data_IF_566897446096
#
_entry.id   IF_566897446096
#
_cell.length_a   1.000
_cell.length_b   1.000
_cell.length_c   1.000
_cell.angle_alpha   90.00
_cell.angle_beta   90.00
_cell.angle_gamma   90.00
#
_symmetry.space_group_name_H-M   'P 1'
#
loop_
_entity.id
_entity.type
_entity.pdbx_description
1 polymer ?
#
# COMPACT_ATOMS: atom_id res chain seq x y z
N UNK A 1 -14.45 30.12 29.93
CA UNK A 1 -13.07 30.13 30.15
C UNK A 1 -13.12 30.19 32.00
N UNK A 2 -11.86 29.23 31.47
CA UNK A 2 -11.86 28.97 33.61
C UNK A 2 -12.39 29.89 34.34
N UNK A 3 -11.94 29.74 36.14
CA UNK A 3 -11.60 30.21 36.82
C UNK A 3 -10.44 31.75 36.57
N UNK A 4 -9.27 31.53 35.97
CA UNK A 4 -7.86 31.55 35.69
C UNK A 4 -8.18 32.05 34.62
N UNK A 5 -9.09 32.61 34.33
CA UNK A 5 -9.25 33.35 32.41
C UNK A 5 -8.35 32.67 31.18
N UNK A 6 -8.55 31.53 31.43
CA UNK A 6 -7.92 30.22 30.06
C UNK A 6 -9.20 30.19 29.18
N UNK A 7 -9.19 30.36 27.78
CA UNK A 7 -10.10 29.64 27.19
C UNK A 7 -9.94 28.62 27.29
N UNK A 8 -11.18 28.01 27.12
CA UNK A 8 -11.70 26.80 27.01
C UNK A 8 -11.96 26.12 25.87
N UNK A 9 -11.46 25.37 25.35
CA UNK A 9 -11.35 24.72 23.67
C UNK A 9 -11.76 23.29 23.93
N UNK A 10 -12.75 22.73 23.93
CA UNK A 10 -13.47 21.28 23.50
C UNK A 10 -12.94 20.55 22.38
N UNK A 11 -12.73 18.98 22.57
CA UNK A 11 -12.33 18.43 21.24
C UNK A 11 -13.36 17.31 21.26
N UNK A 12 -13.54 17.37 20.24
CA UNK A 12 -15.10 16.41 20.06
C UNK A 12 -14.50 15.28 18.75
N UNK A 13 -15.39 14.30 19.02
CA UNK A 13 -15.20 13.74 17.22
C UNK A 13 -16.70 13.96 16.77
N UNK A 14 -16.70 13.31 15.65
CA UNK A 14 -18.13 13.77 14.95
C UNK A 14 -18.94 13.34 15.07
N UNK A 15 -19.11 12.52 16.14
CA UNK A 15 -20.52 12.23 16.47
C UNK A 15 -21.02 13.08 17.77
N UNK A 16 -19.65 14.33 18.09
CA UNK A 16 -20.19 15.13 19.39
C UNK A 16 -20.03 15.02 20.94
N UNK A 17 -18.79 13.33 20.66
CA UNK A 17 -18.53 13.57 22.44
C UNK A 17 -17.04 14.07 22.59
N UNK A 18 -16.90 14.66 24.12
CA UNK A 18 -15.67 15.16 24.38
C UNK A 18 -15.13 14.01 24.60
N UNK A 19 -13.72 14.32 24.28
CA UNK A 19 -12.55 13.57 24.44
C UNK A 19 -11.20 14.21 24.91
N UNK A 20 -11.33 14.98 24.72
CA UNK A 20 -10.31 16.16 25.69
C UNK A 20 -10.48 18.15 25.64
N UNK A 21 -9.56 18.71 26.43
CA UNK A 21 -10.14 20.33 26.03
C UNK A 21 -8.51 20.73 25.93
N UNK A 22 -8.57 21.89 25.25
CA UNK A 22 -7.38 22.95 25.22
C UNK A 22 -7.28 23.88 26.26
N UNK A 23 -6.32 24.33 26.79
CA UNK A 23 -6.47 25.66 27.80
C UNK A 23 -5.57 26.53 27.21
N UNK A 24 -6.08 27.86 26.67
CA UNK A 24 -5.19 29.19 26.10
C UNK A 24 -5.27 29.89 27.06
N UNK A 25 -4.35 30.01 27.54
CA UNK A 25 -3.87 31.30 28.79
C UNK A 25 -3.84 32.84 27.65
N UNK A 26 -4.34 33.84 28.64
CA UNK A 26 -3.89 35.11 28.50
C UNK A 26 -2.51 35.71 27.70
N UNK A 27 -1.64 35.22 27.91
CA UNK A 27 -0.38 35.22 27.37
C UNK A 27 -0.10 34.20 26.17
N UNK A 28 -1.00 33.40 25.73
CA UNK A 28 -0.96 32.60 24.33
C UNK A 28 -0.70 31.51 24.83
N UNK A 29 0.15 31.08 26.09
CA UNK A 29 0.27 29.70 26.15
C UNK A 29 -0.42 28.46 26.13
N UNK A 30 -0.74 28.05 25.66
CA UNK A 30 -1.66 26.38 24.98
C UNK A 30 -1.08 25.21 25.87
N UNK A 31 -1.96 24.31 26.15
CA UNK A 31 -1.61 23.47 26.83
C UNK A 31 -2.81 22.20 26.56
N UNK A 32 -2.61 21.22 26.41
CA UNK A 32 -3.78 20.08 26.44
C UNK A 32 -4.32 19.75 28.01
N UNK A 33 -5.17 18.84 27.91
CA UNK A 33 -5.57 18.01 29.20
C UNK A 33 -4.49 16.58 29.12
N UNK A 34 -4.16 16.81 30.24
CA UNK A 34 -3.55 15.60 30.61
C UNK A 34 -3.89 14.03 30.67
N UNK A 35 -3.32 13.15 29.96
CA UNK A 35 -4.34 12.33 29.44
C UNK A 35 -5.40 11.75 28.76
N UNK A 36 -5.58 13.13 27.78
CA UNK A 36 -6.66 13.51 27.06
C UNK A 36 -6.31 13.04 25.34
N UNK A 37 -7.44 12.16 24.61
CA UNK A 37 -7.00 11.82 23.63
C UNK A 37 -7.46 13.16 22.12
N UNK A 38 -6.04 13.45 21.94
CA UNK A 38 -6.33 14.84 20.76
C UNK A 38 -6.41 13.85 19.58
N UNK A 39 -5.70 12.65 19.11
CA UNK A 39 -5.61 12.05 17.69
C UNK A 39 -6.82 11.83 17.42
N UNK A 40 -7.57 12.52 15.70
CA UNK A 40 -8.40 12.51 15.45
C UNK A 40 -9.52 13.15 15.99
N UNK A 41 -9.31 13.93 17.58
CA UNK A 41 -10.44 14.69 17.92
C UNK A 41 -9.85 15.94 17.54
N UNK A 42 -11.08 16.94 16.97
CA UNK A 42 -11.11 18.58 17.11
C UNK A 42 -11.93 19.39 17.69
N UNK A 43 -11.95 20.83 17.84
CA UNK A 43 -12.75 21.70 18.12
C UNK A 43 -13.47 22.18 17.06
N UNK A 44 -14.99 22.15 16.98
CA UNK A 44 -15.62 22.50 16.06
C UNK A 44 -16.03 24.07 16.59
N UNK A 45 -15.71 24.96 15.56
CA UNK A 45 -15.67 26.54 16.01
C UNK A 45 -17.21 27.15 15.94
N UNK A 46 -17.41 28.59 16.43
CA UNK A 46 -18.78 28.87 16.43
C UNK A 46 -19.92 28.19 16.86
N UNK A 47 -19.47 27.06 17.13
CA UNK A 47 -20.80 26.12 17.75
C UNK A 47 -20.72 25.51 18.84
N UNK A 48 -21.72 25.15 19.63
CA UNK A 48 -21.13 24.29 21.02
C UNK A 48 -20.83 22.55 20.54
N UNK A 49 -20.20 21.99 21.33
CA UNK A 49 -19.84 20.42 21.05
C UNK A 49 -21.51 20.01 20.38
N UNK A 50 -21.30 19.15 19.41
CA UNK A 50 -22.44 18.34 18.81
C UNK A 50 -22.53 17.76 17.88
N UNK A 51 -23.21 16.41 17.84
CA UNK A 51 -22.76 15.51 16.07
C UNK A 51 -22.91 16.45 15.53
N UNK A 52 -22.09 16.30 14.12
CA UNK A 52 -21.90 17.32 13.15
C UNK A 52 -22.85 16.69 12.28
N UNK A 53 -23.52 17.53 12.12
CA UNK A 53 -24.98 17.57 10.31
C UNK A 53 -23.80 17.65 9.31
N UNK A 54 -24.79 17.42 8.24
CA UNK A 54 -24.30 17.58 7.04
C UNK A 54 -23.71 18.96 6.74
N UNK A 55 -22.81 19.70 5.97
CA UNK A 55 -22.93 21.05 5.96
C UNK A 55 -23.36 21.53 5.07
N UNK A 56 -24.05 22.51 4.86
CA UNK A 56 -24.99 23.18 3.91
C UNK A 56 -23.89 23.67 2.44
N UNK A 57 -22.61 24.20 2.70
CA UNK A 57 -21.49 24.33 2.04
C UNK A 57 -20.17 23.76 2.07
N UNK A 58 -18.96 24.33 1.88
CA UNK A 58 -17.66 23.90 2.12
C UNK A 58 -17.39 23.76 3.65
N UNK A 59 -16.57 22.71 4.03
CA UNK A 59 -16.23 22.60 5.35
C UNK A 59 -14.90 23.01 5.62
N UNK A 60 -14.32 23.67 6.84
CA UNK A 60 -13.05 24.47 6.60
C UNK A 60 -12.62 23.75 7.40
N UNK A 61 -11.14 23.16 6.88
CA UNK A 61 -10.20 22.42 8.21
C UNK A 61 -8.70 23.20 8.38
N UNK A 62 -8.60 23.78 9.43
CA UNK A 62 -7.70 24.31 9.70
C UNK A 62 -6.58 23.92 11.00
N UNK A 63 -5.35 24.45 11.13
CA UNK A 63 -4.54 24.14 12.38
C UNK A 63 -5.13 24.57 13.69
N UNK A 64 -5.13 25.94 13.63
CA UNK A 64 -5.05 26.73 15.14
C UNK A 64 -6.64 27.26 15.56
N UNK A 65 -7.24 26.86 16.70
CA UNK A 65 -8.41 27.37 16.91
C UNK A 65 -8.62 28.63 16.53
N UNK A 66 -7.83 29.76 17.20
CA UNK A 66 -8.02 31.09 16.80
C UNK A 66 -8.33 31.42 14.64
N UNK A 67 -7.25 30.97 14.25
CA UNK A 67 -7.31 30.32 12.86
C UNK A 67 -8.63 30.10 12.18
N UNK A 68 -9.29 29.28 12.90
CA UNK A 68 -10.94 28.69 12.67
C UNK A 68 -11.39 29.51 13.26
N UNK A 69 -11.66 30.65 14.15
CA UNK A 69 -12.27 31.63 14.64
C UNK A 69 -12.31 32.65 13.27
N UNK A 70 -11.22 33.10 13.26
CA UNK A 70 -11.48 33.84 11.92
C UNK A 70 -11.93 33.07 10.83
N UNK A 71 -11.84 32.27 10.29
CA UNK A 71 -12.32 31.52 9.78
C UNK A 71 -13.84 31.75 9.18
N UNK A 72 -14.50 31.20 10.85
CA UNK A 72 -16.19 31.38 10.75
C UNK A 72 -16.15 32.61 10.37
N UNK A 73 -15.60 33.20 10.97
CA UNK A 73 -16.05 34.87 11.82
C UNK A 73 -16.09 35.50 9.84
N UNK A 74 -14.99 35.15 9.59
CA UNK A 74 -15.29 35.70 7.78
C UNK A 74 -16.03 34.78 6.36
N UNK A 75 -16.41 33.99 6.99
CA UNK A 75 -17.62 33.26 6.01
C UNK A 75 -18.66 32.44 6.45
N UNK A 76 -18.84 32.54 7.46
CA UNK A 76 -20.11 31.78 7.92
C UNK A 76 -19.96 30.58 7.90
N UNK A 77 -18.81 29.82 7.71
CA UNK A 77 -18.99 28.19 6.94
C UNK A 77 -19.01 27.43 8.58
N UNK A 78 -18.67 26.25 8.41
CA UNK A 78 -18.19 24.96 9.56
C UNK A 78 -17.42 24.93 9.54
N UNK A 79 -16.39 25.34 10.59
CA UNK A 79 -14.65 24.79 10.69
C UNK A 79 -14.72 23.98 11.68
N UNK A 80 -13.86 23.12 10.94
CA UNK A 80 -13.18 22.37 12.45
C UNK A 80 -11.35 22.65 12.66
N UNK A 81 -11.09 22.53 13.87
CA UNK A 81 -9.71 23.10 14.37
C UNK A 81 -9.02 21.91 14.41
N UNK A 82 -7.92 20.75 13.55
CA UNK A 82 -7.50 19.97 14.24
C UNK A 82 -6.55 20.13 14.74
N UNK A 83 -6.30 21.57 15.90
CA UNK A 83 -5.58 21.44 16.45
C UNK A 83 -3.70 21.99 16.42
N UNK A 84 -3.34 20.92 15.58
CA UNK A 84 -1.79 20.65 15.25
C UNK A 84 -1.88 20.26 13.85
N UNK A 85 -0.47 20.23 12.93
CA UNK A 85 -0.48 19.43 11.73
C UNK A 85 -0.37 18.20 11.80
N UNK A 86 -0.05 17.76 12.64
CA UNK A 86 0.07 15.93 12.93
C UNK A 86 -1.26 15.41 12.86
N UNK A 87 -2.27 16.40 13.79
CA UNK A 87 -3.62 15.74 13.43
C UNK A 87 -4.41 16.30 12.63
N UNK A 88 -3.84 17.01 11.33
CA UNK A 88 -4.83 16.92 10.43
C UNK A 88 -5.39 16.03 9.51
N UNK A 89 -4.33 15.38 9.07
CA UNK A 89 -4.85 14.21 8.53
C UNK A 89 -5.99 12.90 9.34
N UNK A 90 -5.85 12.46 10.23
CA UNK A 90 -6.34 11.40 11.26
C UNK A 90 -8.08 12.30 11.33
N UNK A 91 -8.09 13.70 11.57
CA UNK A 91 -8.95 14.59 11.57
C UNK A 91 -10.26 14.42 10.07
N UNK A 92 -9.25 14.68 9.13
CA UNK A 92 -10.11 15.20 7.72
C UNK A 92 -10.13 13.29 7.54
N UNK A 93 -9.35 12.50 7.65
CA UNK A 93 -9.89 11.19 7.25
C UNK A 93 -11.17 10.80 8.10
N UNK A 94 -11.74 11.28 9.30
CA UNK A 94 -12.83 11.13 9.82
C UNK A 94 -14.04 12.09 9.01
N UNK A 95 -13.92 12.94 9.24
CA UNK A 95 -14.60 13.60 8.37
C UNK A 95 -15.38 13.65 7.31
N UNK A 96 -13.96 13.30 6.21
CA UNK A 96 -14.45 12.33 4.65
C UNK A 96 -15.01 11.03 4.77
N UNK A 97 -14.70 10.57 6.00
CA UNK A 97 -15.70 8.79 6.30
C UNK A 97 -17.11 9.28 6.36
N UNK A 98 -17.48 10.41 7.91
CA UNK A 98 -18.99 10.86 7.87
C UNK A 98 -19.35 11.59 6.63
N UNK A 99 -18.83 12.39 6.20
CA UNK A 99 -19.32 13.16 4.61
C UNK A 99 -18.39 13.04 3.95
N UNK A 100 -18.87 11.66 2.97
CA UNK A 100 -18.27 11.00 1.52
C UNK A 100 -18.00 12.40 0.45
N UNK A 101 -19.41 13.04 0.55
CA UNK A 101 -19.67 14.16 -0.65
C UNK A 101 -19.27 15.70 -0.05
N UNK A 102 -19.23 15.55 0.57
CA UNK A 102 -18.50 17.23 1.75
C UNK A 102 -17.60 17.88 0.75
N UNK A 103 -17.47 19.39 0.02
CA UNK A 103 -16.34 19.83 -0.07
C UNK A 103 -15.57 20.16 1.25
N UNK A 104 -14.27 19.78 1.70
CA UNK A 104 -13.68 19.80 2.03
C UNK A 104 -12.34 20.93 1.77
N UNK A 105 -12.03 21.72 2.40
CA UNK A 105 -11.23 23.00 2.09
C UNK A 105 -10.07 22.92 3.53
N UNK A 106 -8.90 22.47 3.07
CA UNK A 106 -7.80 22.78 4.00
C UNK A 106 -7.07 24.06 4.14
N UNK A 107 -7.35 24.74 4.91
CA UNK A 107 -6.37 26.22 5.06
C UNK A 107 -5.46 26.05 5.84
N UNK A 108 -4.19 26.42 4.96
CA UNK A 108 -2.73 26.42 5.47
C UNK A 108 -2.05 27.30 6.15
N UNK A 109 -1.92 27.14 7.48
CA UNK A 109 -0.82 28.49 7.85
C UNK A 109 0.55 28.33 6.75
N UNK A 110 1.27 29.36 6.95
CA UNK A 110 2.05 29.64 5.66
C UNK A 110 3.62 30.03 6.52
N UNK A 111 3.74 29.21 7.24
CA UNK A 111 4.98 28.99 8.15
C UNK A 111 6.20 29.13 7.34
N UNK A 112 6.15 30.37 6.16
CA UNK A 112 7.42 30.36 5.55
C UNK A 112 8.44 31.09 5.97
N UNK A 113 9.70 31.26 6.20
CA UNK A 113 10.85 31.94 6.91
C UNK A 113 11.84 32.33 5.56
N UNK A 114 12.41 33.29 5.60
CA UNK A 114 13.49 33.58 4.78
C UNK A 114 15.05 32.69 4.73
N UNK A 115 14.61 32.15 6.32
CA UNK A 115 16.00 31.38 6.58
C UNK A 115 15.72 29.59 6.84
N UNK A 116 14.52 28.98 5.40
CA UNK A 116 13.78 28.05 5.89
C UNK A 116 13.43 27.35 4.92
N UNK A 117 13.85 26.55 4.13
CA UNK A 117 13.24 26.25 2.67
C UNK A 117 12.17 24.96 2.82
N UNK A 118 11.78 25.03 3.91
CA UNK A 118 10.53 23.82 4.67
C UNK A 118 9.46 25.03 5.06
N UNK A 119 8.02 24.37 4.69
CA UNK A 119 6.68 25.18 4.54
C UNK A 119 6.33 24.44 5.52
N UNK A 120 6.03 23.61 6.47
CA UNK A 120 5.45 22.23 7.14
C UNK A 120 4.00 22.76 7.35
N UNK A 121 3.66 23.64 7.63
CA UNK A 121 2.11 24.29 7.41
C UNK A 121 1.26 23.89 6.30
N UNK A 122 1.87 24.71 5.08
CA UNK A 122 1.45 24.18 3.78
C UNK A 122 2.16 22.92 3.70
N UNK A 123 2.89 22.29 3.65
CA UNK A 123 3.15 20.62 3.15
C UNK A 123 2.31 19.44 3.99
N UNK A 124 1.85 20.00 5.55
CA UNK A 124 1.07 19.14 6.09
C UNK A 124 -0.49 19.22 5.36
N UNK A 125 -0.58 20.63 5.41
CA UNK A 125 -2.76 20.69 4.54
C UNK A 125 -2.08 20.31 3.07
N UNK A 126 -1.09 20.04 2.52
CA UNK A 126 -1.46 19.99 0.77
C UNK A 126 -1.42 18.50 0.69
N UNK A 127 -0.94 17.59 1.77
CA UNK A 127 -0.76 16.01 1.73
C UNK A 127 -1.96 15.41 2.09
N UNK A 128 -2.99 16.74 3.03
CA UNK A 128 -4.17 15.94 3.42
C UNK A 128 -5.12 16.28 2.53
N UNK A 129 -4.84 17.10 1.82
CA UNK A 129 -6.45 18.02 0.96
C UNK A 129 -5.86 16.73 -0.14
N UNK A 130 -4.83 16.05 -0.70
CA UNK A 130 -4.79 15.56 -1.57
C UNK A 130 -5.15 13.94 -1.33
N UNK A 131 -5.18 13.52 0.31
CA UNK A 131 -5.20 12.24 0.85
C UNK A 131 -7.19 12.24 1.13
N UNK A 132 -7.90 13.38 1.39
CA UNK A 132 -9.25 13.45 1.14
C UNK A 132 -9.66 13.83 0.02
N UNK A 133 -9.21 14.24 -1.03
CA UNK A 133 -9.69 14.75 -2.61
C UNK A 133 -10.33 15.60 -1.84
N UNK A 134 -9.53 16.69 -0.99
CA UNK A 134 -10.03 18.23 -1.03
C UNK A 134 -10.06 18.84 -1.56
N UNK A 135 -9.85 20.63 -1.17
CA UNK A 135 -8.99 22.02 -1.77
C UNK A 135 -8.27 22.42 -0.93
N UNK A 136 -7.12 23.39 -1.08
CA UNK A 136 -6.19 23.79 -0.54
C UNK A 136 -6.03 25.13 -0.81
N UNK A 137 -6.18 25.82 0.31
CA UNK A 137 -6.32 26.93 0.67
C UNK A 137 -4.62 27.81 1.65
N UNK A 138 -4.21 28.58 0.93
CA UNK A 138 -2.69 29.19 1.15
C UNK A 138 -2.91 30.49 1.10
N UNK A 139 -2.46 31.10 2.38
CA UNK A 139 -2.20 32.91 2.68
C UNK A 139 -0.87 32.92 1.67
N UNK A 140 -1.21 33.94 0.92
CA UNK A 140 0.24 34.76 0.06
C UNK A 140 1.30 34.99 0.48
N UNK A 141 1.05 35.83 1.90
CA UNK A 141 2.21 36.16 2.93
C UNK A 141 2.33 34.70 3.73
N UNK A 142 3.65 35.11 4.34
CA UNK A 142 3.95 33.85 5.50
C UNK A 142 2.69 34.77 6.78
N UNK A 143 2.01 33.47 7.49
CA UNK A 143 0.75 33.85 8.73
C UNK A 143 0.05 32.85 8.35
N UNK A 144 -1.15 32.87 9.44
CA UNK A 144 -1.95 32.29 9.21
C UNK A 144 -3.43 32.62 8.73
N UNK A 145 -4.47 32.41 8.72
CA UNK A 145 -5.87 33.28 8.31
C UNK A 145 -6.49 34.32 9.52
N UNK A 146 -5.60 34.58 11.21
CA UNK A 146 -5.97 34.74 11.63
C UNK A 146 -5.11 36.20 11.52
N UNK A 147 -3.66 36.17 11.25
CA UNK A 147 -2.64 36.85 11.09
C UNK A 147 -3.50 37.81 9.87
N UNK A 148 -3.89 37.38 8.71
CA UNK A 148 -4.45 38.02 7.92
C UNK A 148 -5.46 38.86 8.10
N UNK A 149 -6.81 38.09 8.75
CA UNK A 149 -7.54 38.73 9.51
C UNK A 149 -7.63 40.11 10.38
N UNK A 150 -6.15 39.92 10.89
CA UNK A 150 -6.05 41.08 11.57
C UNK A 150 -5.39 41.60 10.73
N UNK A 151 -4.99 41.59 9.65
CA UNK A 151 -4.00 42.83 8.66
C UNK A 151 -4.88 43.46 7.73
N UNK A 152 -5.97 42.82 7.37
CA UNK A 152 -7.02 43.00 6.11
C UNK A 152 -8.09 42.34 6.29
N UNK A 153 -8.36 42.35 7.59
CA UNK A 153 -10.35 41.63 7.96
C UNK A 153 -11.02 40.85 7.13
N UNK A 154 -12.54 41.15 7.39
CA UNK A 154 -12.59 39.74 7.43
C UNK A 154 -12.91 39.18 5.37
N UNK A 155 -12.80 40.29 4.51
CA UNK A 155 -13.20 40.03 3.42
C UNK A 155 -11.91 39.46 2.54
N UNK A 156 -10.94 39.79 2.98
CA UNK A 156 -9.50 38.99 2.72
C UNK A 156 -8.99 37.51 3.02
N UNK A 157 -9.72 36.93 4.15
CA UNK A 157 -10.05 35.53 4.64
C UNK A 157 -11.40 35.07 3.56
N UNK A 158 -12.22 35.77 3.53
CA UNK A 158 -13.26 35.15 2.54
C UNK A 158 -12.60 34.64 1.20
N UNK A 159 -11.80 36.15 0.72
CA UNK A 159 -11.25 35.77 -0.65
C UNK A 159 -9.96 34.72 -0.35
N UNK A 160 -9.33 34.47 0.60
CA UNK A 160 -8.09 33.01 0.95
C UNK A 160 -8.77 31.73 0.37
N UNK A 161 -10.52 31.64 0.99
CA UNK A 161 -11.21 30.36 1.11
C UNK A 161 -11.72 30.27 0.13
N UNK A 162 -12.27 31.57 -1.22
CA UNK A 162 -12.45 31.25 -2.59
C UNK A 162 -11.77 30.84 -3.42
N UNK A 163 -10.55 31.41 -2.82
CA UNK A 163 -9.28 31.37 -3.55
C UNK A 163 -8.90 29.27 -3.87
N UNK A 164 -9.59 28.56 -2.82
CA UNK A 164 -8.74 27.08 -2.52
C UNK A 164 -9.54 26.60 -4.00
N UNK A 165 -8.09 25.52 -4.31
CA UNK A 165 -8.17 24.84 -5.24
C UNK A 165 -7.84 23.25 -5.18
N UNK A 166 -7.95 22.62 -5.89
CA UNK A 166 -7.60 21.11 -5.82
C UNK A 166 -6.43 21.39 -6.48
N UNK A 167 -5.66 20.51 -5.95
CA UNK A 167 -4.42 19.77 -5.91
C UNK A 167 -4.09 18.71 -6.78
N UNK A 168 -4.16 18.68 -8.10
CA UNK A 168 -3.34 17.98 -9.22
C UNK A 168 -2.48 16.75 -8.51
N UNK A 169 -3.10 15.74 -8.54
CA UNK A 169 -1.85 14.50 -7.98
C UNK A 169 -0.68 14.69 -8.69
N UNK A 170 0.48 14.32 -8.19
CA UNK A 170 1.70 13.88 -8.64
C UNK A 170 1.40 13.49 -9.78
N UNK A 171 2.53 13.71 -11.11
CA UNK A 171 2.75 12.91 -12.07
C UNK A 171 3.49 11.80 -11.56
N UNK A 172 2.69 10.98 -12.16
CA UNK A 172 3.52 8.98 -11.62
C UNK A 172 4.75 8.98 -11.83
N UNK A 173 5.68 8.63 -11.07
CA UNK A 173 7.30 8.28 -11.25
C UNK A 173 7.77 7.04 -12.51
N UNK A 174 6.94 6.22 -12.67
CA UNK A 174 6.94 5.51 -13.71
C UNK A 174 6.57 6.19 -15.26
N UNK A 175 7.37 5.97 -16.12
CA UNK A 175 6.73 6.19 -17.33
C UNK A 175 5.44 5.51 -18.43
N UNK A 176 5.04 6.39 -19.25
CA UNK A 176 3.70 6.25 -19.41
C UNK A 176 3.85 4.46 -19.82
N UNK A 177 2.47 3.87 -19.80
CA UNK A 177 2.34 2.23 -20.49
C UNK A 177 2.56 2.77 -22.02
N UNK A 178 3.35 1.85 -23.08
CA UNK A 178 3.69 1.72 -24.11
C UNK A 178 2.85 0.92 -24.83
N UNK A 179 1.85 0.61 -24.61
CA UNK A 179 1.16 -1.25 -24.63
C UNK A 179 -0.44 -0.47 -24.26
N UNK A 180 -1.24 -0.93 -24.91
CA UNK A 180 -2.55 -0.79 -24.73
C UNK A 180 -3.23 -2.24 -23.26
N UNK A 181 -3.68 -2.06 -22.75
CA UNK A 181 -4.16 -3.59 -21.76
C UNK A 181 -4.40 -4.79 -22.83
N UNK A 182 -4.72 -4.54 -23.96
CA UNK A 182 -5.31 -5.86 -24.86
C UNK A 182 -3.74 -6.21 -25.11
N UNK A 183 -2.88 -5.03 -25.72
CA UNK A 183 -1.80 -5.95 -26.71
C UNK A 183 -0.42 -6.40 -25.69
N UNK A 184 -0.36 -5.47 -24.37
CA UNK A 184 0.32 -5.98 -23.28
C UNK A 184 -0.29 -7.84 -23.07
N UNK A 185 -1.69 -8.42 -23.50
CA UNK A 185 -2.06 -9.20 -22.89
C UNK A 185 -1.72 -10.21 -23.80
N UNK A 186 -1.86 -9.55 -25.01
CA UNK A 186 -1.08 -10.53 -26.35
C UNK A 186 0.35 -10.94 -26.14
N UNK A 187 0.74 -9.62 -25.79
CA UNK A 187 2.28 -10.34 -26.08
C UNK A 187 2.80 -10.93 -24.43
N UNK A 188 2.20 -10.93 -23.56
CA UNK A 188 2.04 -11.89 -22.50
C UNK A 188 1.94 -13.15 -22.49
N UNK A 189 0.74 -13.47 -23.49
CA UNK A 189 0.11 -14.88 -24.02
C UNK A 189 1.56 -15.47 -25.13
N UNK A 190 1.93 -14.71 -26.26
CA UNK A 190 3.03 -15.13 -27.18
C UNK A 190 4.14 -15.46 -26.48
N UNK A 191 4.57 -14.65 -25.04
CA UNK A 191 5.88 -14.90 -24.72
C UNK A 191 5.48 -16.28 -23.53
N UNK A 192 4.71 -16.80 -23.09
CA UNK A 192 4.54 -18.11 -22.08
C UNK A 192 4.35 -19.23 -23.50
N UNK A 193 3.55 -18.83 -24.66
CA UNK A 193 3.47 -19.76 -25.84
C UNK A 193 4.75 -20.03 -25.96
N UNK A 194 5.25 -19.51 -26.72
CA UNK A 194 7.02 -19.51 -26.74
C UNK A 194 7.81 -20.35 -26.11
N UNK A 195 7.76 -19.95 -24.37
CA UNK A 195 8.60 -20.66 -23.78
C UNK A 195 7.94 -22.47 -23.38
N UNK A 196 6.69 -22.24 -23.11
CA UNK A 196 6.01 -23.39 -23.25
C UNK A 196 6.28 -24.55 -24.63
N UNK A 197 6.43 -24.19 -25.83
CA UNK A 197 7.44 -24.86 -27.42
C UNK A 197 8.70 -25.31 -27.37
N UNK A 198 9.47 -24.65 -26.02
CA UNK A 198 10.82 -24.99 -25.75
C UNK A 198 10.66 -26.16 -25.09
N UNK A 199 10.01 -26.60 -24.30
CA UNK A 199 10.01 -27.22 -23.07
C UNK A 199 10.30 -29.08 -24.01
N UNK A 200 9.36 -29.57 -24.47
CA UNK A 200 9.62 -30.58 -25.29
C UNK A 200 11.05 -30.66 -26.14
N UNK A 201 11.25 -29.74 -26.86
CA UNK A 201 12.25 -29.86 -27.01
C UNK A 201 14.02 -30.04 -26.19
N UNK A 202 13.75 -29.46 -25.00
CA UNK A 202 14.88 -29.50 -24.40
C UNK A 202 15.04 -30.62 -23.70
N UNK A 203 13.85 -31.53 -23.26
CA UNK A 203 13.76 -32.68 -22.73
C UNK A 203 13.59 -33.72 -23.52
N UNK A 204 13.40 -33.48 -25.12
CA UNK A 204 14.70 -34.35 -25.94
C UNK A 204 15.92 -34.48 -26.34
N UNK A 205 16.41 -33.04 -26.21
CA UNK A 205 17.94 -33.30 -26.40
C UNK A 205 18.54 -33.49 -24.73
N UNK A 206 17.93 -33.51 -24.05
CA UNK A 206 18.58 -33.76 -22.78
C UNK A 206 18.33 -35.63 -22.32
N UNK A 207 16.99 -36.48 -22.97
CA UNK A 207 17.25 -37.62 -23.24
C UNK A 207 17.97 -38.32 -24.09
N UNK A 208 18.40 -37.45 -25.23
CA UNK A 208 19.70 -37.90 -26.11
C UNK A 208 21.09 -37.91 -25.94
N UNK A 209 21.26 -36.67 -24.93
CA UNK A 209 22.40 -36.73 -24.08
C UNK A 209 22.98 -37.95 -23.46
N UNK A 210 21.65 -37.74 -22.46
CA UNK A 210 21.42 -39.17 -21.45
C UNK A 210 21.78 -40.58 -21.87
N UNK A 211 20.91 -40.97 -23.27
CA UNK A 211 21.50 -42.04 -24.36
C UNK A 211 22.67 -42.17 -24.55
N UNK A 212 23.63 -41.04 -25.54
CA UNK A 212 24.71 -41.06 -25.72
C UNK A 212 26.15 -41.18 -24.27
N UNK A 213 25.26 -40.06 -23.14
CA UNK A 213 26.08 -40.84 -21.72
C UNK A 213 25.61 -41.85 -21.51
N UNK A 214 24.81 -43.49 -21.96
CA UNK A 214 25.15 -44.73 -21.46
C UNK A 214 25.92 -45.52 -22.68
N UNK A 215 25.75 -44.84 -23.73
CA UNK A 215 26.31 -46.07 -24.97
C UNK A 215 28.01 -45.69 -25.18
N UNK A 216 28.80 -45.34 -24.41
CA UNK A 216 29.90 -44.51 -24.67
C UNK A 216 30.70 -45.76 -23.86
N UNK A 217 31.53 -46.89 -23.84
CA UNK A 217 32.75 -47.77 -23.22
C UNK A 217 34.07 -46.97 -23.10
N UNK A 218 34.98 -47.04 -22.65
CA UNK A 218 35.94 -46.80 -22.69
C UNK A 218 36.75 -45.39 -22.60
N UNK A 219 37.11 -44.93 -22.01
CA UNK A 219 37.73 -42.98 -21.46
C UNK A 219 36.81 -42.39 -21.14
N UNK A 220 36.19 -41.98 -19.93
CA UNK A 220 35.57 -41.52 -19.53
C UNK A 220 36.11 -41.00 -18.06
N UNK A 221 36.08 -39.83 -17.34
CA UNK A 221 36.13 -39.31 -16.09
C UNK A 221 35.14 -39.81 -15.13
N UNK A 222 35.23 -40.41 -14.30
CA UNK A 222 34.03 -40.91 -13.19
C UNK A 222 33.32 -40.06 -12.93
N UNK A 223 33.96 -38.52 -12.97
CA UNK A 223 33.81 -37.67 -11.72
C UNK A 223 33.00 -36.40 -12.45
N UNK A 224 32.78 -36.55 -14.12
CA UNK A 224 32.31 -35.56 -14.95
C UNK A 224 30.74 -35.67 -14.63
N UNK A 225 30.05 -34.97 -13.56
CA UNK A 225 28.45 -35.13 -13.72
C UNK A 225 27.83 -33.74 -14.17
N UNK A 226 28.29 -33.17 -15.23
CA UNK A 226 28.50 -32.48 -15.65
C UNK A 226 27.65 -32.52 -17.48
N UNK A 227 27.76 -33.56 -17.96
CA UNK A 227 27.51 -33.89 -19.67
C UNK A 227 26.24 -33.93 -20.06
N UNK A 228 24.99 -33.76 -19.63
CA UNK A 228 23.80 -33.42 -19.61
C UNK A 228 23.66 -32.03 -19.32
N UNK A 229 24.28 -31.13 -18.31
CA UNK A 229 24.28 -30.10 -18.10
C UNK A 229 24.93 -29.00 -19.59
N UNK A 230 25.87 -29.71 -19.80
CA UNK A 230 26.49 -29.11 -20.98
C UNK A 230 25.75 -29.27 -22.44
N UNK A 231 25.08 -30.05 -22.60
CA UNK A 231 24.30 -30.35 -23.76
C UNK A 231 23.17 -29.81 -24.29
N UNK A 232 22.60 -29.29 -22.98
CA UNK A 232 21.26 -28.53 -22.81
C UNK A 232 20.76 -27.83 -22.66
N UNK A 233 20.56 -26.35 -22.66
CA UNK A 233 20.35 -25.41 -21.56
C UNK A 233 18.82 -25.54 -20.93
N UNK A 234 18.46 -25.52 -20.20
CA UNK A 234 16.62 -25.30 -19.53
C UNK A 234 16.31 -24.17 -20.18
N UNK A 235 14.98 -24.14 -20.77
CA UNK A 235 14.48 -22.46 -21.44
C UNK A 235 14.51 -21.62 -20.23
N UNK A 236 14.69 -19.93 -20.53
CA UNK A 236 14.68 -19.35 -19.47
C UNK A 236 14.37 -18.04 -20.77
N UNK A 237 13.08 -17.35 -19.54
CA UNK A 237 12.56 -16.57 -20.02
C UNK A 237 12.41 -15.46 -19.14
N UNK A 238 12.46 -14.30 -19.23
CA UNK A 238 12.41 -13.17 -18.59
C UNK A 238 11.59 -11.83 -18.83
N UNK A 239 9.94 -11.67 -18.43
CA UNK A 239 9.86 -10.62 -19.20
C UNK A 239 9.06 -9.83 -18.33
N UNK A 240 9.76 -8.38 -17.91
CA UNK A 240 8.83 -7.26 -17.64
C UNK A 240 7.10 -7.22 -17.84
N UNK A 241 6.78 -7.76 -16.93
CA UNK A 241 5.12 -7.36 -16.92
C UNK A 241 4.03 -6.99 -15.88
N UNK A 242 3.18 -5.90 -15.76
CA UNK A 242 2.62 -5.49 -14.89
C UNK A 242 1.32 -5.97 -14.04
N UNK A 243 1.06 -5.28 -12.82
CA UNK A 243 0.41 -5.76 -12.32
C UNK A 243 -1.42 -6.39 -13.28
N UNK A 244 -2.11 -7.05 -12.87
CA UNK A 244 -3.34 -7.18 -13.50
C UNK A 244 -3.68 -7.59 -14.65
N UNK A 245 -2.71 -8.10 -15.52
CA UNK A 245 -2.67 -8.42 -17.01
C UNK A 245 -2.83 -9.93 -17.12
N UNK A 246 -3.23 -11.07 -16.09
CA UNK A 246 -3.66 -12.16 -15.76
C UNK A 246 -2.69 -13.13 -16.00
N UNK A 247 -1.21 -12.88 -15.44
CA UNK A 247 0.08 -13.83 -15.56
C UNK A 247 -0.39 -14.80 -14.59
N UNK A 248 -0.48 -15.16 -13.83
CA UNK A 248 -0.77 -16.49 -13.13
C UNK A 248 -1.99 -17.19 -13.79
N UNK A 249 -2.60 -16.98 -14.29
CA UNK A 249 -4.09 -17.48 -14.48
C UNK A 249 -3.63 -17.97 -16.07
N UNK A 250 -2.92 -17.37 -17.07
CA UNK A 250 -2.20 -17.65 -17.87
C UNK A 250 -1.56 -18.34 -17.81
N UNK A 251 -0.58 -18.12 -16.97
CA UNK A 251 0.57 -19.65 -17.19
C UNK A 251 0.00 -21.03 -16.38
N UNK A 252 -1.09 -20.55 -15.28
CA UNK A 252 -1.82 -22.25 -14.93
C UNK A 252 -2.47 -22.86 -16.52
N UNK A 253 -2.90 -21.68 -17.14
CA UNK A 253 -3.81 -22.96 -18.34
C UNK A 253 -2.72 -23.37 -19.09
N UNK A 254 -1.69 -22.32 -19.46
CA UNK A 254 -0.55 -22.95 -20.40
C UNK A 254 0.03 -24.52 -19.94
N UNK A 255 0.56 -24.36 -18.43
CA UNK A 255 1.06 -25.87 -17.77
C UNK A 255 -0.49 -26.95 -17.97
N UNK A 256 -1.36 -26.46 -17.86
CA UNK A 256 -2.62 -27.77 -18.32
C UNK A 256 -2.67 -28.16 -19.76
N UNK A 257 -2.39 -27.09 -20.70
CA UNK A 257 -2.39 -27.63 -21.75
C UNK A 257 -1.10 -28.57 -22.27
N UNK A 258 0.23 -28.00 -21.76
CA UNK A 258 1.19 -28.99 -22.02
C UNK A 258 1.42 -30.20 -21.40
N UNK A 259 0.67 -30.33 -20.30
CA UNK A 259 0.43 -31.71 -19.63
C UNK A 259 -0.55 -32.45 -20.39
N UNK A 260 -1.48 -31.82 -20.65
CA UNK A 260 -2.28 -32.49 -21.51
C UNK A 260 -1.89 -33.20 -22.66
N UNK A 261 -1.35 -32.41 -23.51
CA UNK A 261 -0.39 -32.73 -24.73
C UNK A 261 0.88 -33.34 -24.33
N UNK A 262 0.49 -33.98 -23.48
CA UNK A 262 1.47 -35.05 -22.91
C UNK A 262 3.31 -34.69 -23.42
N UNK A 263 3.28 -33.21 -23.37
CA UNK A 263 4.77 -32.71 -23.17
C UNK A 263 5.97 -32.92 -22.38
N UNK A 264 5.93 -33.31 -21.18
CA UNK A 264 6.30 -33.37 -20.40
C UNK A 264 6.41 -34.93 -19.60
N UNK A 265 5.77 -36.03 -20.47
CA UNK A 265 6.05 -37.06 -20.21
C UNK A 265 5.75 -37.82 -18.58
N UNK A 266 5.95 -38.36 -18.19
CA UNK A 266 5.72 -38.95 -16.70
C UNK A 266 6.59 -37.78 -15.55
N UNK A 267 7.20 -36.46 -16.09
CA UNK A 267 7.66 -35.23 -15.04
C UNK A 267 6.88 -34.73 -14.79
N UNK A 268 6.70 -33.92 -13.13
CA UNK A 268 5.92 -32.97 -12.96
C UNK A 268 6.51 -31.92 -12.64
N UNK A 269 5.54 -30.96 -12.26
CA UNK A 269 5.78 -29.36 -12.43
C UNK A 269 5.92 -28.82 -11.18
N UNK A 270 6.58 -27.80 -10.94
CA UNK A 270 7.20 -27.42 -9.72
C UNK A 270 6.19 -26.03 -9.86
N UNK A 271 5.63 -25.63 -9.16
CA UNK A 271 5.05 -24.45 -9.09
C UNK A 271 5.27 -23.11 -8.25
N UNK A 272 6.39 -22.47 -7.81
CA UNK A 272 6.72 -21.29 -7.30
C UNK A 272 5.85 -20.85 -6.90
N UNK A 273 5.39 -20.00 -5.47
CA UNK A 273 4.71 -19.25 -5.07
C UNK A 273 5.39 -18.22 -3.92
N UNK A 274 5.27 -16.66 -3.74
CA UNK A 274 5.90 -16.30 -2.65
C UNK A 274 5.22 -16.39 -1.49
N UNK A 275 4.02 -16.86 -1.51
CA UNK A 275 3.40 -16.64 -0.39
C UNK A 275 2.50 -17.90 -0.09
N UNK A 276 2.12 -18.52 1.55
CA UNK A 276 1.64 -19.73 1.33
C UNK A 276 0.15 -19.58 1.21
N UNK A 277 -0.41 -18.59 1.37
CA UNK A 277 -2.28 -18.43 0.91
C UNK A 277 -2.80 -18.13 -0.55
N UNK A 278 -1.59 -17.69 -1.21
CA UNK A 278 -1.76 -18.10 -2.40
C UNK A 278 -1.23 -19.45 -3.17
N UNK A 279 -0.74 -20.08 -2.46
CA UNK A 279 -0.10 -21.63 -2.59
C UNK A 279 -1.55 -22.99 -2.37
N UNK A 280 -2.17 -22.49 -1.58
CA UNK A 280 -3.77 -23.24 -1.52
C UNK A 280 -4.46 -23.09 -2.60
N UNK A 281 -4.70 -21.20 -2.92
CA UNK A 281 -5.23 -20.76 -4.24
C UNK A 281 -4.98 -21.69 -5.75
N UNK A 282 -3.50 -21.73 -5.53
CA UNK A 282 -3.08 -22.50 -6.67
C UNK A 282 -3.82 -23.82 -6.86
N UNK A 283 -3.63 -24.62 -6.15
CA UNK A 283 -4.22 -26.15 -6.02
C UNK A 283 -5.66 -26.02 -6.40
N UNK A 284 -6.29 -25.44 -5.95
CA UNK A 284 -7.74 -24.97 -6.08
C UNK A 284 -7.95 -24.87 -7.77
N UNK A 285 -7.34 -24.03 -7.98
CA UNK A 285 -7.66 -23.52 -9.70
C UNK A 285 -6.48 -24.43 -10.43
N UNK A 286 -5.40 -25.49 -10.07
CA UNK A 286 -5.02 -26.57 -10.99
C UNK A 286 -6.36 -27.45 -10.89
N UNK A 287 -6.89 -28.15 -9.91
CA UNK A 287 -7.94 -28.84 -9.72
C UNK A 287 -9.13 -28.23 -10.80
N UNK A 288 -9.62 -27.41 -10.77
CA UNK A 288 -9.79 -26.69 -11.38
C UNK A 288 -9.89 -26.82 -13.22
N UNK A 289 -8.93 -26.90 -13.57
CA UNK A 289 -8.12 -27.37 -14.60
C UNK A 289 -7.96 -28.67 -14.86
N UNK A 290 -8.21 -29.79 -14.16
CA UNK A 290 -8.24 -31.18 -14.37
C UNK A 290 -7.09 -31.53 -13.80
N UNK A 291 -6.11 -30.84 -13.00
CA UNK A 291 -4.73 -31.56 -12.69
C UNK A 291 -4.94 -31.63 -11.22
N UNK A 292 -3.83 -32.59 -10.81
CA UNK A 292 -3.32 -33.01 -9.38
C UNK A 292 -2.80 -32.00 -9.09
N UNK A 293 -2.49 -31.08 -8.17
CA UNK A 293 -2.05 -30.59 -7.49
C UNK A 293 -1.73 -30.35 -6.10
N UNK A 294 -0.33 -30.64 -5.74
CA UNK A 294 0.00 -30.58 -4.14
C UNK A 294 0.28 -29.50 -3.89
N UNK A 295 0.38 -28.82 -2.39
CA UNK A 295 0.81 -28.20 -1.83
C UNK A 295 1.95 -27.96 -0.81
N UNK A 296 3.18 -27.99 -1.60
CA UNK A 296 4.45 -28.00 -0.45
C UNK A 296 4.86 -26.45 0.12
N UNK A 297 4.54 -26.29 1.40
CA UNK A 297 4.92 -25.38 2.19
C UNK A 297 6.47 -25.67 3.06
N UNK A 298 7.68 -24.21 3.29
CA UNK A 298 8.59 -24.27 4.12
C UNK A 298 8.55 -25.41 5.61
N UNK A 299 9.42 -25.67 5.33
CA UNK A 299 10.19 -26.68 6.28
C UNK A 299 9.41 -27.09 7.65
N UNK A 300 9.18 -25.55 8.33
CA UNK A 300 8.60 -25.19 9.61
C UNK A 300 7.30 -25.08 9.46
N UNK A 301 6.61 -25.34 8.11
CA UNK A 301 5.49 -25.02 8.54
C UNK A 301 4.33 -25.95 8.39
N UNK A 302 3.23 -26.42 8.97
CA UNK A 302 2.04 -27.60 9.34
C UNK A 302 1.97 -28.14 8.17
N UNK A 303 1.69 -29.63 8.21
CA UNK A 303 0.95 -30.11 6.87
C UNK A 303 -0.44 -29.73 6.85
N UNK A 304 -0.80 -29.93 5.30
CA UNK A 304 -1.91 -29.38 4.61
C UNK A 304 -2.96 -30.35 5.02
N UNK A 305 -3.17 -31.24 6.00
CA UNK A 305 -4.05 -31.99 6.37
C UNK A 305 -5.02 -31.69 7.58
N UNK A 306 -5.71 -31.71 7.19
CA UNK A 306 -6.72 -31.07 8.92
C UNK A 306 -6.55 -32.26 9.91
N UNK A 307 -6.20 -33.31 9.75
CA UNK A 307 -6.13 -34.39 10.56
C UNK A 307 -5.59 -34.41 11.54
N UNK A 308 -4.17 -33.69 11.37
CA UNK A 308 -2.78 -33.63 12.24
C UNK A 308 -2.22 -31.88 11.87
N UNK A 309 -2.92 -31.62 12.74
CA UNK A 309 -2.42 -29.88 12.42
C UNK A 309 -1.46 -29.10 13.15
N UNK A 310 -0.87 -30.08 13.78
CA UNK A 310 0.81 -29.74 14.46
C UNK A 310 2.02 -30.71 13.71
N UNK A 311 1.66 -31.44 12.79
CA UNK A 311 2.32 -32.19 12.24
C UNK A 311 3.45 -31.14 11.09
N UNK A 312 4.37 -31.19 11.27
CA UNK A 312 5.00 -30.32 10.46
C UNK A 312 5.64 -30.98 9.22
N UNK A 313 5.75 -30.33 7.92
CA UNK A 313 5.75 -31.03 6.21
C UNK A 313 7.30 -31.51 6.34
N UNK A 314 8.51 -31.56 7.53
CA UNK A 314 9.75 -32.49 7.23
C UNK A 314 9.29 -33.00 8.94
N UNK A 315 9.42 -34.42 8.59
CA UNK A 315 9.48 -35.62 9.58
C UNK A 315 10.83 -35.28 10.51
N UNK A 316 11.57 -34.74 9.72
CA UNK A 316 12.91 -34.60 10.75
C UNK A 316 13.55 -33.32 10.61
N UNK A 317 13.45 -32.62 11.10
CA UNK A 317 13.70 -31.30 11.54
C UNK A 317 15.30 -31.42 11.47
N UNK A 318 15.28 -31.72 13.09
CA UNK A 318 16.82 -32.22 13.36
C UNK A 318 18.29 -32.50 12.48
N UNK A 319 17.77 -33.47 11.67
CA UNK A 319 18.83 -33.79 10.60
C UNK A 319 18.82 -32.93 9.78
N UNK A 320 18.21 -32.05 9.77
CA UNK A 320 18.48 -30.41 8.23
C UNK A 320 19.14 -29.59 9.33
N UNK A 321 18.72 -29.56 10.57
CA UNK A 321 19.91 -28.43 10.98
C UNK A 321 20.90 -29.31 11.40
N UNK A 322 21.57 -30.25 11.99
CA UNK A 322 22.77 -30.94 11.54
C UNK A 322 23.43 -30.82 10.22
N UNK A 323 22.60 -30.99 9.37
CA UNK A 323 23.66 -31.09 8.04
C UNK A 323 24.28 -30.01 7.73
N UNK A 324 22.82 -28.54 8.07
CA UNK A 324 23.25 -27.29 7.49
C UNK A 324 24.42 -26.68 8.56
N UNK A 325 24.77 -26.98 9.58
CA UNK A 325 25.96 -26.47 10.86
C UNK A 325 27.34 -27.39 10.32
N UNK A 326 27.16 -28.66 9.71
CA UNK A 326 27.93 -29.41 8.89
C UNK A 326 28.94 -29.24 7.86
N UNK A 327 27.71 -28.44 7.25
CA UNK A 327 27.64 -28.18 5.03
C UNK A 327 27.76 -29.39 4.63
N UNK A 328 27.03 -30.67 4.92
CA UNK A 328 26.70 -31.58 4.51
C UNK A 328 25.14 -32.11 3.32
N UNK A 329 25.43 -32.45 2.20
CA UNK A 329 23.88 -32.93 1.64
C UNK A 329 23.29 -33.44 2.16
N UNK A 330 21.88 -33.84 2.33
CA UNK A 330 21.20 -34.17 3.13
C UNK A 330 19.88 -35.02 2.28
N UNK A 331 21.16 -36.36 1.94
CA UNK A 331 20.63 -37.68 1.37
C UNK A 331 21.05 -38.79 2.17
N UNK A 332 20.25 -38.90 3.07
CA UNK A 332 20.30 -40.42 3.13
C UNK A 332 18.94 -40.62 4.34
N UNK A 333 18.16 -40.89 4.51
CA UNK A 333 16.86 -41.74 4.40
C UNK A 333 16.14 -42.36 3.83
#
# INVERSE_FOLDING_TARGET
MDGRGHLIVPLQDTEGRLHTLETIAPDGAKRFLAGGAKRGHFSLVGAEPAPLAAPEGPLLICEGWATGASLHLATGHMVVAAMDAGNLMPVAEALRARFPEADLILVADNDAKPDRDSNPGVAAARKVALAVDGRLAVPERPGDANDLFCAEGAEAVAALVASAARIPPPPPTYPAPVLTPHEARASLAEAIARFMAAIPDYWAAVEAAQEEAKSADGDRDPLDFNIVARAALPPLLGLPVDVGLGKTSRARAAIAELIAAGGLGPRKVVYAVPRHDLGVEQVTAFEALGLRAMLWKGRTAPDPTDDNPDRLMCLDTEATFDALEIEHPVEQS
#
